data_IF_471850570410
#
_entry.id   IF_471850570410
#
_cell.length_a   1.000
_cell.length_b   1.000
_cell.length_c   1.000
_cell.angle_alpha   90.00
_cell.angle_beta   90.00
_cell.angle_gamma   90.00
#
_symmetry.space_group_name_H-M   'P 1'
#
loop_
_entity.id
_entity.type
_entity.pdbx_description
1 polymer ?
#
# COMPACT_ATOMS: atom_id res chain seq x y z
N UNK A 1 29.96 5.87 7.33
CA UNK A 1 28.96 4.81 7.19
C UNK A 1 27.22 5.28 7.30
N UNK A 2 27.23 6.34 8.02
CA UNK A 2 25.72 6.59 8.31
C UNK A 2 25.28 7.26 7.75
N UNK A 3 25.53 8.32 6.93
CA UNK A 3 24.83 9.01 5.29
C UNK A 3 24.33 8.35 4.56
N UNK A 4 25.19 7.01 3.94
CA UNK A 4 25.12 6.15 3.05
C UNK A 4 23.45 5.64 3.11
N UNK A 5 23.30 5.07 4.49
CA UNK A 5 22.27 3.94 4.67
C UNK A 5 21.02 4.87 4.79
N UNK A 6 21.18 6.23 5.09
CA UNK A 6 20.29 7.19 5.31
C UNK A 6 19.45 7.73 3.80
N UNK A 7 20.67 7.58 2.85
CA UNK A 7 20.32 8.00 1.28
C UNK A 7 19.83 6.94 0.95
N UNK A 8 20.26 5.67 1.21
CA UNK A 8 19.77 4.25 0.62
C UNK A 8 18.01 4.42 0.94
N UNK A 9 18.09 4.52 2.12
CA UNK A 9 16.58 4.65 2.85
C UNK A 9 15.27 5.45 1.86
N UNK A 10 16.16 6.90 1.97
CA UNK A 10 15.41 8.01 1.45
C UNK A 10 14.98 7.67 0.05
N UNK A 11 16.16 6.99 -0.84
CA UNK A 11 16.09 6.60 -2.28
C UNK A 11 14.50 5.62 -2.37
N UNK A 12 14.72 4.60 -1.81
CA UNK A 12 13.93 3.72 -1.70
C UNK A 12 12.71 4.11 -1.68
N UNK A 13 12.43 5.15 -0.03
CA UNK A 13 11.09 5.47 -0.31
C UNK A 13 10.28 6.26 -1.54
N UNK A 14 11.46 7.26 -1.93
CA UNK A 14 11.16 7.91 -2.92
C UNK A 14 10.29 6.75 -4.47
N UNK A 15 11.52 5.76 -4.66
CA UNK A 15 11.03 4.83 -5.68
C UNK A 15 9.93 3.98 -5.29
N UNK A 16 9.64 3.53 -3.96
CA UNK A 16 8.78 2.30 -3.49
C UNK A 16 7.41 2.92 -2.99
N UNK A 17 7.29 4.66 -2.38
CA UNK A 17 6.61 5.39 -2.02
C UNK A 17 6.09 4.61 -0.34
N UNK A 18 4.61 4.58 -0.71
CA UNK A 18 3.97 4.24 0.93
C UNK A 18 4.27 2.81 1.06
N UNK A 19 4.86 2.06 -0.06
CA UNK A 19 4.81 0.47 -0.21
C UNK A 19 6.07 -0.01 0.98
N UNK A 20 7.09 0.94 1.26
CA UNK A 20 8.27 1.44 2.28
C UNK A 20 7.47 0.35 3.36
N UNK A 21 6.21 0.99 3.91
CA UNK A 21 5.68 0.20 5.03
C UNK A 21 5.08 -0.94 5.04
N UNK A 22 5.02 -1.54 3.74
CA UNK A 22 4.97 -2.82 4.12
C UNK A 22 5.98 -4.02 4.17
N UNK A 23 7.22 -3.34 4.74
CA UNK A 23 9.06 -3.94 4.74
C UNK A 23 8.16 -4.89 5.95
N UNK A 24 8.47 -6.47 5.93
CA UNK A 24 8.50 -7.34 6.11
C UNK A 24 7.35 -8.07 6.64
N UNK A 25 6.20 -7.37 6.02
CA UNK A 25 4.46 -7.64 5.84
C UNK A 25 4.14 -8.17 4.16
N UNK A 26 3.51 -9.45 4.31
CA UNK A 26 2.89 -9.71 2.78
C UNK A 26 1.41 -9.81 3.32
N UNK A 27 1.14 -8.42 2.08
CA UNK A 27 -0.49 -8.46 2.01
C UNK A 27 -0.35 -8.80 0.42
N UNK A 28 -1.82 -9.72 0.79
CA UNK A 28 -2.15 -10.17 -0.80
C UNK A 28 -3.67 -9.52 -1.38
N UNK A 29 -3.94 -8.83 -0.59
CA UNK A 29 -5.33 -8.48 -1.05
C UNK A 29 -5.58 -6.97 0.09
N UNK A 30 -6.09 -5.74 -0.50
CA UNK A 30 -6.30 -5.12 0.44
C UNK A 30 -7.35 -4.76 1.42
N UNK A 31 -7.63 -5.69 1.87
CA UNK A 31 -8.67 -6.13 2.71
C UNK A 31 -7.37 -6.30 4.70
N UNK A 32 -6.30 -7.67 3.79
CA UNK A 32 -5.40 -7.55 4.51
C UNK A 32 -4.46 -6.85 5.41
N UNK A 33 -4.13 -5.59 4.86
CA UNK A 33 -3.86 -4.13 5.27
C UNK A 33 -4.83 -3.50 6.24
N UNK A 34 -6.09 -3.41 6.07
CA UNK A 34 -7.01 -3.35 7.17
C UNK A 34 -7.20 -3.91 8.40
N UNK A 35 -7.12 -5.25 8.00
CA UNK A 35 -7.29 -6.61 9.05
C UNK A 35 -5.59 -6.35 10.22
N UNK A 36 -4.73 -5.93 9.15
CA UNK A 36 -2.96 -5.68 10.14
C UNK A 36 -3.17 -4.91 11.56
N UNK A 37 -2.79 -5.41 12.32
CA UNK A 37 -3.28 -4.98 13.73
C UNK A 37 -1.72 -4.16 14.28
N UNK A 38 -0.65 -4.61 13.91
CA UNK A 38 0.49 -4.07 13.74
C UNK A 38 0.58 -2.40 13.24
N UNK A 39 -0.23 -2.11 11.85
CA UNK A 39 -0.85 -0.79 11.57
C UNK A 39 -1.55 -0.13 11.94
N UNK A 40 -0.97 1.68 11.98
CA UNK A 40 -1.74 2.58 12.68
C UNK A 40 -2.73 2.70 11.46
N UNK A 41 -3.81 3.56 11.83
CA UNK A 41 -4.83 3.72 10.99
C UNK A 41 -4.42 4.70 9.61
N UNK A 42 -3.32 5.77 10.08
CA UNK A 42 -2.70 6.26 9.01
C UNK A 42 -2.42 5.82 8.09
N UNK A 43 -0.78 4.71 8.84
CA UNK A 43 -0.03 4.08 7.67
C UNK A 43 -1.16 2.81 6.71
N UNK A 44 -1.99 2.36 7.24
CA UNK A 44 -3.09 1.46 6.52
C UNK A 44 -3.55 2.43 5.43
N UNK A 45 -4.10 3.64 5.99
CA UNK A 45 -4.32 4.98 4.47
C UNK A 45 -3.20 4.91 3.75
N UNK A 46 -2.32 5.32 4.29
CA UNK A 46 -1.34 5.75 3.30
C UNK A 46 -1.22 4.35 2.05
N UNK A 47 -0.70 3.03 2.51
CA UNK A 47 -1.30 1.83 1.95
C UNK A 47 -1.80 1.94 0.82
N UNK A 48 -3.10 1.81 1.02
CA UNK A 48 -4.39 1.54 0.65
C UNK A 48 -4.31 3.19 -0.53
N UNK A 49 -3.79 3.88 -0.20
CA UNK A 49 -3.98 5.08 -1.28
C UNK A 49 -2.86 5.31 -2.14
N UNK A 50 -1.65 4.58 -1.62
CA UNK A 50 -0.59 4.46 -2.35
C UNK A 50 -1.21 3.05 -4.08
N UNK A 51 -1.91 2.11 -3.18
CA UNK A 51 -2.43 0.83 -4.09
C UNK A 51 -2.90 1.12 -4.89
N UNK A 52 -4.17 2.42 -4.84
CA UNK A 52 -5.21 3.06 -5.69
C UNK A 52 -4.57 3.71 -6.77
N UNK A 53 -3.14 4.36 -6.71
CA UNK A 53 -2.50 5.08 -7.22
C UNK A 53 -2.45 4.62 -9.25
N UNK A 54 -2.45 5.28 -9.80
CA UNK A 54 -2.18 4.97 -11.08
C UNK A 54 -0.98 4.94 -11.57
N UNK A 55 -0.03 5.21 -10.41
CA UNK A 55 1.45 4.66 -10.60
C UNK A 55 1.63 2.84 -10.45
N UNK A 56 0.84 2.25 -10.01
CA UNK A 56 0.44 0.92 -9.80
C UNK A 56 -0.49 0.23 -10.45
N UNK A 57 -1.12 1.11 -11.64
CA UNK A 57 -2.21 0.56 -12.83
C UNK A 57 -1.19 -0.41 -13.49
N UNK A 58 -2.08 -1.77 -13.77
CA UNK A 58 -1.60 -2.74 -14.47
C UNK A 58 -1.00 -1.94 -16.23
N UNK A 59 0.03 -2.08 -16.89
CA UNK A 59 -0.28 -1.56 -18.11
C UNK A 59 -1.43 -2.45 -19.10
N UNK A 60 -2.30 -1.52 -19.91
CA UNK A 60 -3.17 -1.83 -20.53
C UNK A 60 -4.11 -1.97 -19.91
N UNK A 61 -4.10 -2.00 -18.71
CA UNK A 61 -5.19 -2.64 -17.57
C UNK A 61 -5.47 -1.73 -16.88
N UNK A 62 -6.41 -0.42 -17.21
CA UNK A 62 -6.35 0.76 -15.77
C UNK A 62 -7.47 0.48 -14.81
N UNK A 63 -8.28 -0.67 -14.88
CA UNK A 63 -9.06 -1.04 -13.81
C UNK A 63 -8.16 -2.07 -12.65
N UNK A 64 -7.22 -2.29 -13.10
CA UNK A 64 -6.16 -3.46 -12.21
C UNK A 64 -5.13 -2.62 -11.55
N UNK A 65 -4.68 -3.12 -10.49
CA UNK A 65 -3.50 -2.42 -9.38
C UNK A 65 -2.55 -3.72 -8.99
N UNK A 66 -1.08 -3.58 -8.97
CA UNK A 66 -0.37 -4.35 -8.84
C UNK A 66 0.80 -3.69 -7.98
N UNK A 67 0.85 -3.69 -6.46
CA UNK A 67 1.59 -2.96 -5.76
C UNK A 67 2.71 -3.87 -5.71
N UNK A 68 4.01 -3.13 -5.49
CA UNK A 68 5.22 -3.85 -4.95
C UNK A 68 5.42 -4.62 -4.09
N UNK A 69 5.47 -5.77 -3.80
CA UNK A 69 5.56 -6.61 -2.51
C UNK A 69 4.50 -7.24 -2.54
N UNK A 70 3.11 -6.90 -3.46
CA UNK A 70 1.90 -8.02 -3.08
C UNK A 70 2.44 -9.24 -4.26
N UNK A 71 1.53 -10.09 -4.13
CA UNK A 71 1.05 -11.35 -4.78
C UNK A 71 0.07 -11.35 -6.02
N UNK A 72 -0.87 -10.85 -5.76
CA UNK A 72 -1.97 -10.81 -6.54
C UNK A 72 -2.27 -9.05 -6.98
N UNK A 73 -2.65 -9.59 -8.24
CA UNK A 73 -3.18 -7.93 -9.26
C UNK A 73 -4.92 -7.74 -8.50
N UNK A 74 -4.71 -6.92 -7.97
CA UNK A 74 -6.50 -6.50 -7.46
C UNK A 74 -7.10 -5.48 -8.58
N UNK A 75 -8.52 -5.53 -8.22
CA UNK A 75 -9.16 -4.16 -8.31
C UNK A 75 -9.10 -2.61 -8.20
N UNK A 76 -9.56 -1.76 -9.06
CA UNK A 76 -9.23 -0.77 -8.15
C UNK A 76 -10.72 -0.38 -7.29
N UNK A 77 -11.73 -1.22 -7.46
CA UNK A 77 -12.94 -1.51 -6.72
C UNK A 77 -12.95 -1.93 -5.25
N UNK A 78 -11.70 -3.00 -5.63
CA UNK A 78 -11.19 -3.49 -4.26
C UNK A 78 -10.54 -2.75 -3.30
N UNK A 79 -9.76 -1.97 -3.87
CA UNK A 79 -8.79 -0.93 -3.01
C UNK A 79 -9.74 -0.13 -2.18
N UNK A 80 -10.92 0.48 -3.26
CA UNK A 80 -11.72 1.36 -2.90
C UNK A 80 -12.93 0.74 -1.41
N UNK A 81 -12.97 -0.23 -1.51
CA UNK A 81 -14.03 -0.97 -1.09
C UNK A 81 -12.85 -1.35 0.63
N UNK A 82 -11.34 -1.60 0.13
CA UNK A 82 -11.22 -1.58 1.50
C UNK A 82 -10.53 -0.28 2.23
N UNK A 83 -10.71 1.13 1.53
CA UNK A 83 -10.39 2.69 2.02
C UNK A 83 -12.09 2.71 3.01
N UNK A 84 -12.89 2.30 2.16
CA UNK A 84 -14.35 2.73 3.48
C UNK A 84 -14.45 2.10 4.40
N UNK A 85 -13.60 0.65 3.90
CA UNK A 85 -13.96 -0.62 5.24
C UNK A 85 -13.11 0.52 6.72
N UNK A 86 -12.02 0.90 6.11
CA UNK A 86 -10.85 1.49 7.29
C UNK A 86 -11.38 2.66 7.49
N UNK A 87 -12.07 3.43 6.48
CA UNK A 87 -12.77 4.91 7.42
C UNK A 87 -13.92 4.52 8.50
N UNK A 88 -14.84 3.24 8.27
CA UNK A 88 -15.84 2.91 8.73
C UNK A 88 -15.47 2.83 9.84
N UNK A 89 -14.21 1.81 10.24
CA UNK A 89 -13.57 1.35 11.66
C UNK A 89 -13.14 2.64 12.17
N UNK A 90 -12.53 3.85 11.65
CA UNK A 90 -12.60 4.65 12.75
C UNK A 90 -12.90 5.77 13.01
N UNK A 91 -14.45 5.44 12.80
CA UNK A 91 -15.27 6.48 12.59
C UNK A 91 -16.28 5.94 14.19
N UNK A 92 -15.64 4.62 14.56
CA UNK A 92 -16.35 3.93 15.99
C UNK A 92 -15.53 3.98 16.88
#
# INVERSE_FOLDING_TARGET
MENAILKEAVDRAFTLGPAVLMQGMHFRRPSDVVAARSLSQDDKRAILAAWASDLYAVDSKPALRCLPGTSETVSIDEVQAALRELDRRGLS
#
